data_IF_380989265500
#
_entry.id   IF_380989265500
#
_cell.length_a   1.000
_cell.length_b   1.000
_cell.length_c   1.000
_cell.angle_alpha   90.00
_cell.angle_beta   90.00
_cell.angle_gamma   90.00
#
_symmetry.space_group_name_H-M   'P 1'
#
loop_
_entity.id
_entity.type
_entity.pdbx_description
1 polymer ?
#
# COMPACT_ATOMS: atom_id res chain seq x y z
N UNK A 1 5.80 -9.24 38.41
CA UNK A 1 5.84 -9.21 37.31
C UNK A 1 4.93 -10.10 36.47
N UNK A 2 3.45 -9.92 36.15
CA UNK A 2 2.94 -11.21 35.47
C UNK A 2 3.37 -11.80 34.49
N UNK A 3 3.46 -12.91 34.17
CA UNK A 3 4.43 -14.00 33.80
C UNK A 3 3.52 -13.50 31.99
N UNK A 4 3.84 -13.20 31.26
CA UNK A 4 2.83 -12.96 29.51
C UNK A 4 2.66 -14.80 29.32
N UNK A 5 0.70 -14.84 29.34
CA UNK A 5 0.51 -16.50 29.10
C UNK A 5 1.00 -16.53 27.26
N UNK A 6 1.42 -17.61 27.57
CA UNK A 6 1.73 -18.16 25.60
C UNK A 6 0.42 -18.56 25.11
N UNK A 7 0.17 -18.12 24.25
CA UNK A 7 -0.44 -18.40 23.25
C UNK A 7 -0.43 -19.75 22.85
N UNK A 8 -0.85 -20.59 22.68
CA UNK A 8 -0.59 -21.96 22.13
C UNK A 8 -0.97 -22.61 20.92
N UNK A 9 0.39 -23.09 20.01
CA UNK A 9 -0.11 -22.98 18.82
C UNK A 9 -1.61 -23.64 18.18
N UNK A 10 -2.12 -24.60 18.76
CA UNK A 10 -3.25 -25.01 18.35
C UNK A 10 -4.49 -23.34 18.12
N UNK A 11 -4.53 -22.72 19.38
CA UNK A 11 -5.00 -21.17 19.26
C UNK A 11 -4.68 -20.81 18.33
N UNK A 12 -3.69 -20.48 18.05
CA UNK A 12 -3.08 -19.55 17.36
C UNK A 12 -3.88 -20.02 15.24
N UNK A 13 -3.54 -21.73 15.20
CA UNK A 13 -4.28 -21.80 14.21
C UNK A 13 -5.94 -21.65 13.94
N UNK A 14 -6.48 -22.10 15.00
CA UNK A 14 -8.14 -21.45 15.19
C UNK A 14 -8.31 -20.02 14.88
N UNK A 15 -7.55 -19.23 15.44
CA UNK A 15 -7.50 -17.66 14.99
C UNK A 15 -7.37 -17.24 13.85
N UNK A 16 -6.15 -17.81 13.06
CA UNK A 16 -5.88 -17.88 11.60
C UNK A 16 -7.62 -18.42 10.84
N UNK A 17 -7.85 -19.62 11.41
CA UNK A 17 -8.62 -20.06 10.42
C UNK A 17 -10.33 -18.97 10.71
N UNK A 18 -10.31 -18.80 11.64
CA UNK A 18 -11.78 -17.63 12.15
C UNK A 18 -11.49 -16.63 11.25
N UNK A 19 -10.36 -16.04 11.32
CA UNK A 19 -10.68 -14.59 10.38
C UNK A 19 -10.45 -14.87 8.84
N UNK A 20 -9.74 -15.71 8.64
CA UNK A 20 -9.12 -15.96 7.30
C UNK A 20 -9.17 -17.21 6.37
N UNK A 21 -10.22 -17.80 7.25
CA UNK A 21 -10.36 -19.14 6.66
C UNK A 21 -8.88 -20.03 6.36
N UNK A 22 -9.39 -21.04 5.24
CA UNK A 22 -8.32 -21.91 4.10
C UNK A 22 -7.34 -21.19 3.43
N UNK A 23 -6.65 -19.93 3.75
CA UNK A 23 -6.10 -19.06 2.84
C UNK A 23 -4.82 -19.19 3.68
N UNK A 24 -3.83 -18.96 2.56
CA UNK A 24 -2.27 -19.06 2.98
C UNK A 24 -1.88 -17.61 3.28
N UNK A 25 -2.00 -16.72 2.92
CA UNK A 25 -1.80 -15.22 3.09
C UNK A 25 -2.92 -14.40 2.87
N UNK A 26 -3.61 -13.57 3.80
CA UNK A 26 -4.07 -12.25 4.02
C UNK A 26 -3.52 -10.88 4.70
N UNK A 27 -4.10 -9.88 3.91
CA UNK A 27 -3.42 -8.65 4.68
C UNK A 27 -3.80 -8.20 6.11
N UNK A 28 -3.07 -7.68 6.38
CA UNK A 28 -3.06 -7.24 7.72
C UNK A 28 -4.32 -6.76 8.31
N UNK A 29 -5.05 -6.54 9.45
CA UNK A 29 -6.31 -6.43 9.43
C UNK A 29 -6.75 -5.06 9.74
N UNK A 30 -5.47 -4.29 10.04
CA UNK A 30 -5.67 -2.85 10.60
C UNK A 30 -5.37 -2.17 9.18
N UNK A 31 -6.09 -1.11 8.69
CA UNK A 31 -7.28 -0.57 8.12
C UNK A 31 -6.21 0.38 7.15
N UNK A 32 -5.10 0.99 7.77
CA UNK A 32 -3.40 1.68 6.55
C UNK A 32 -2.91 0.86 6.44
N UNK A 33 -2.65 -0.42 6.81
CA UNK A 33 -1.74 -1.42 6.83
C UNK A 33 -1.31 -2.10 5.53
N UNK A 34 -0.41 -1.96 4.52
CA UNK A 34 -0.51 -2.67 3.06
C UNK A 34 0.35 -3.86 3.44
N UNK A 35 0.70 -4.19 4.46
CA UNK A 35 1.53 -5.26 4.91
C UNK A 35 0.55 -6.52 4.53
N UNK A 36 1.38 -7.70 3.73
CA UNK A 36 0.83 -9.26 3.75
C UNK A 36 1.21 -9.76 4.70
N UNK A 37 0.36 -10.83 5.47
CA UNK A 37 0.83 -11.80 6.60
C UNK A 37 0.58 -13.26 6.24
N UNK A 38 0.93 -13.96 6.49
CA UNK A 38 0.95 -15.54 6.37
C UNK A 38 0.56 -16.42 7.21
N UNK A 39 -0.10 -17.68 7.07
CA UNK A 39 0.00 -18.67 7.68
C UNK A 39 1.36 -19.07 8.71
N UNK A 40 2.55 -18.97 8.48
CA UNK A 40 3.20 -19.17 8.90
C UNK A 40 4.46 -17.72 9.63
N UNK A 41 3.48 -16.57 9.09
CA UNK A 41 4.68 -15.72 9.85
C UNK A 41 3.12 -14.42 10.17
N UNK A 42 2.54 -14.54 11.28
CA UNK A 42 1.75 -13.79 11.77
C UNK A 42 2.23 -13.99 13.14
N UNK A 43 1.50 -12.72 13.91
CA UNK A 43 1.51 -12.78 15.52
C UNK A 43 -0.42 -12.58 15.79
N UNK A 44 -0.39 -13.10 17.09
CA UNK A 44 -1.65 -13.16 17.51
C UNK A 44 -1.57 -11.66 18.73
N UNK A 45 -2.21 -10.60 18.32
CA UNK A 45 -3.03 -9.68 18.76
C UNK A 45 -4.17 -9.39 19.83
N UNK A 46 -4.05 -9.30 20.54
CA UNK A 46 -5.19 -8.91 21.73
C UNK A 46 -5.85 -7.63 21.36
N UNK A 47 -7.25 -8.09 20.79
CA UNK A 47 -8.07 -6.43 20.34
C UNK A 47 -8.72 -5.49 21.72
N UNK A 48 -8.66 -6.27 23.25
CA UNK A 48 -8.94 -6.04 24.02
C UNK A 48 -7.62 -6.15 24.96
N UNK A 49 -6.77 -5.22 24.99
CA UNK A 49 -5.37 -5.64 25.70
C UNK A 49 -5.87 -6.70 26.76
N UNK A 50 -4.54 -7.50 27.52
CA UNK A 50 -4.64 -7.97 28.72
C UNK A 50 -4.93 -6.88 29.45
N UNK A 51 -4.33 -6.16 29.89
CA UNK A 51 -3.93 -4.42 30.77
C UNK A 51 -5.25 -4.41 31.25
N UNK A 52 -6.42 -4.01 29.92
CA UNK A 52 -7.25 -3.28 30.00
C UNK A 52 -8.54 -4.39 30.56
N UNK A 53 -7.80 -5.93 31.18
CA UNK A 53 -8.84 -6.91 31.06
C UNK A 53 -9.26 -7.65 30.16
N UNK A 54 -8.58 -7.89 28.93
CA UNK A 54 -8.71 -8.69 28.12
C UNK A 54 -8.50 -10.36 28.22
N UNK A 55 -9.10 -10.92 27.86
CA UNK A 55 -9.12 -12.30 27.80
C UNK A 55 -8.29 -13.22 26.51
N UNK A 56 -7.49 -14.21 26.90
CA UNK A 56 -6.86 -14.82 25.57
C UNK A 56 -8.05 -15.82 25.37
N UNK A 57 -8.42 -15.10 25.05
CA UNK A 57 -9.77 -16.49 24.11
C UNK A 57 -9.97 -16.12 22.43
N UNK A 58 -10.44 -17.08 21.64
CA UNK A 58 -10.28 -16.77 20.24
C UNK A 58 -11.28 -15.36 20.05
N UNK A 59 -12.33 -15.26 20.43
CA UNK A 59 -12.73 -14.01 20.32
C UNK A 59 -12.54 -12.64 20.40
N UNK A 60 -11.50 -12.56 21.68
CA UNK A 60 -10.50 -11.44 21.56
C UNK A 60 -9.31 -10.98 20.85
N UNK A 61 -8.88 -12.56 20.18
CA UNK A 61 -7.74 -13.07 19.98
C UNK A 61 -7.50 -12.56 17.79
N UNK A 62 -6.77 -11.68 17.43
CA UNK A 62 -6.77 -11.00 15.91
C UNK A 62 -5.24 -11.59 15.45
N UNK A 63 -4.92 -12.01 14.08
CA UNK A 63 -4.02 -12.00 13.60
C UNK A 63 -3.51 -11.40 12.81
N UNK A 64 -2.73 -10.73 13.25
CA UNK A 64 -1.84 -8.88 13.06
C UNK A 64 -0.35 -9.32 12.56
N UNK A 65 -0.05 -8.41 11.79
CA UNK A 65 1.30 -8.22 11.40
C UNK A 65 2.15 -7.75 12.96
N UNK A 66 3.58 -8.06 12.86
CA UNK A 66 4.47 -7.83 14.46
C UNK A 66 4.67 -6.23 13.96
N UNK A 67 4.87 -5.79 13.65
CA UNK A 67 4.62 -4.27 13.63
C UNK A 67 3.65 -3.52 13.83
N UNK A 68 2.19 -3.63 13.54
CA UNK A 68 1.59 -3.49 13.95
C UNK A 68 1.14 -3.91 15.31
N UNK A 69 1.31 -4.77 15.98
CA UNK A 69 1.21 -5.56 17.35
C UNK A 69 1.75 -4.97 17.67
N UNK A 70 3.23 -4.79 17.88
CA UNK A 70 4.14 -3.97 18.34
C UNK A 70 3.67 -2.22 18.69
N UNK A 71 3.55 -1.45 17.37
CA UNK A 71 3.23 0.03 17.76
C UNK A 71 1.97 -0.14 18.40
N UNK A 72 0.59 -1.02 18.38
CA UNK A 72 -0.32 -0.93 19.30
C UNK A 72 -0.05 -1.30 20.89
N UNK A 73 0.64 -2.02 20.67
CA UNK A 73 0.97 -2.35 22.20
C UNK A 73 -0.37 -2.91 23.27
N UNK A 74 -0.10 -2.11 24.33
CA UNK A 74 -1.17 -2.43 25.32
C UNK A 74 -2.32 -1.78 25.34
N UNK A 75 -2.26 -0.33 24.58
CA UNK A 75 -2.77 0.57 24.88
C UNK A 75 -3.73 1.09 24.12
N UNK A 76 -4.08 0.24 22.69
CA UNK A 76 -5.31 0.70 21.89
C UNK A 76 -5.93 -0.97 21.51
N UNK A 77 -7.20 -1.03 21.22
CA UNK A 77 -7.91 -1.61 20.54
C UNK A 77 -7.33 -1.82 19.15
N UNK A 78 -7.81 -2.39 18.39
CA UNK A 78 -6.95 -2.86 17.08
C UNK A 78 -8.13 -1.54 15.89
N UNK A 79 -9.19 -1.57 16.47
CA UNK A 79 -10.13 -0.21 15.91
C UNK A 79 -9.93 0.77 16.30
N UNK A 80 -9.35 0.93 17.49
CA UNK A 80 -9.04 2.39 18.20
C UNK A 80 -7.61 3.01 17.65
N UNK A 81 -6.87 2.22 16.84
CA UNK A 81 -5.37 1.84 16.28
C UNK A 81 -5.47 2.28 15.14
N UNK A 82 -6.62 1.65 14.42
CA UNK A 82 -7.25 1.78 12.80
C UNK A 82 -7.35 3.27 12.54
N UNK A 83 -8.39 3.60 13.55
CA UNK A 83 -9.03 5.02 13.73
C UNK A 83 -7.78 5.91 13.72
N UNK A 84 -7.06 5.80 14.64
CA UNK A 84 -6.30 6.97 15.73
C UNK A 84 -5.07 7.56 14.14
N UNK A 85 -4.42 6.36 14.01
CA UNK A 85 -3.10 6.17 13.02
C UNK A 85 -3.56 6.07 11.68
N UNK A 86 -4.75 6.39 11.24
CA UNK A 86 -4.88 6.59 9.82
C UNK A 86 -4.28 7.14 9.21
N UNK A 87 -3.59 7.46 7.99
CA UNK A 87 -3.12 7.75 7.15
C UNK A 87 -4.45 9.50 6.96
N UNK A 88 -4.08 10.67 6.47
CA UNK A 88 -5.01 11.93 6.55
C UNK A 88 -5.29 11.63 5.21
N UNK A 89 -6.53 11.61 4.63
CA UNK A 89 -7.15 11.25 3.20
C UNK A 89 -6.01 12.14 2.47
N UNK A 90 -5.39 11.81 1.36
CA UNK A 90 -4.85 12.33 0.49
C UNK A 90 -5.72 13.41 0.12
N UNK A 91 -5.07 15.15 -0.36
CA UNK A 91 -6.01 15.68 -0.80
C UNK A 91 -6.43 15.32 -2.21
N UNK A 92 -7.86 15.37 -2.40
CA UNK A 92 -8.37 15.21 -3.55
C UNK A 92 -7.80 16.09 -4.58
N UNK A 93 -7.13 15.45 -5.78
CA UNK A 93 -6.50 16.06 -6.39
C UNK A 93 -8.16 17.12 -6.96
N UNK A 94 -7.59 18.12 -6.83
CA UNK A 94 -8.52 19.51 -7.43
C UNK A 94 -8.97 19.11 -8.76
N UNK A 95 -10.16 19.46 -9.02
CA UNK A 95 -10.19 18.93 -10.90
C UNK A 95 -9.46 20.06 -11.48
N UNK A 96 -8.55 20.16 -12.16
CA UNK A 96 -7.82 20.79 -13.41
C UNK A 96 -8.53 21.80 -13.60
N UNK A 97 -8.78 23.15 -14.01
CA UNK A 97 -9.86 23.62 -14.76
C UNK A 97 -9.89 23.10 -15.85
N UNK A 98 -10.90 23.00 -16.28
CA UNK A 98 -11.07 22.38 -17.74
C UNK A 98 -10.64 23.45 -18.43
N UNK A 99 -9.74 23.35 -20.11
CA UNK A 99 -9.08 24.32 -20.89
C UNK A 99 -10.26 25.03 -21.43
N UNK A 100 -10.47 26.29 -21.49
CA UNK A 100 -11.46 27.01 -22.30
C UNK A 100 -11.46 26.54 -23.65
N UNK A 101 -12.85 26.44 -23.94
CA UNK A 101 -12.77 25.76 -25.24
C UNK A 101 -12.15 26.96 -26.73
N UNK A 102 -11.26 26.15 -27.10
CA UNK A 102 -10.34 26.97 -28.16
C UNK A 102 -11.43 27.46 -28.86
N UNK A 103 -11.54 29.27 -29.51
CA UNK A 103 -12.60 29.08 -30.03
C UNK A 103 -12.08 28.99 -31.73
N UNK A 104 -13.71 28.34 -32.27
CA UNK A 104 -13.61 27.70 -33.88
C UNK A 104 -12.41 28.73 -34.47
N UNK A 105 -11.54 28.29 -35.33
CA UNK A 105 -10.98 29.45 -36.32
C UNK A 105 -11.59 29.84 -37.17
N UNK A 106 -12.02 31.16 -37.26
CA UNK A 106 -12.47 31.96 -37.87
C UNK A 106 -12.19 31.66 -39.53
N UNK A 107 -13.47 32.02 -40.39
CA UNK A 107 -12.92 31.85 -42.08
C UNK A 107 -12.16 32.18 -42.51
N UNK A 108 -11.44 33.25 -42.12
CA UNK A 108 -10.04 34.24 -42.27
C UNK A 108 -8.71 33.24 -42.22
N UNK A 109 -8.82 32.36 -41.07
CA UNK A 109 -7.29 31.12 -40.64
C UNK A 109 -8.15 30.35 -41.05
N UNK A 110 -8.79 29.46 -41.84
CA UNK A 110 -9.21 28.63 -42.81
C UNK A 110 -8.67 28.92 -44.14
N UNK A 111 -8.70 30.21 -44.79
CA UNK A 111 -8.49 30.49 -45.99
C UNK A 111 -6.90 30.95 -46.57
N UNK A 112 -6.28 30.95 -44.87
CA UNK A 112 -4.48 31.72 -45.27
C UNK A 112 -4.05 30.81 -44.62
N UNK A 113 -4.41 29.63 -43.43
CA UNK A 113 -3.48 28.82 -42.44
C UNK A 113 -2.54 27.89 -43.29
N UNK A 114 -2.13 27.75 -44.42
CA UNK A 114 -1.00 26.74 -45.21
C UNK A 114 0.49 27.33 -45.06
N UNK A 115 0.50 28.24 -44.54
CA UNK A 115 1.78 28.39 -43.81
C UNK A 115 2.72 28.48 -42.52
N UNK A 116 2.33 27.62 -42.02
CA UNK A 116 2.96 27.91 -40.69
C UNK A 116 2.38 26.53 -39.84
N UNK A 117 2.99 25.65 -40.65
CA UNK A 117 3.20 24.35 -39.57
C UNK A 117 4.28 24.06 -39.14
N UNK A 118 4.60 24.06 -37.36
CA UNK A 118 5.59 23.90 -36.70
C UNK A 118 6.44 22.34 -37.29
N UNK A 119 7.74 23.30 -37.61
CA UNK A 119 8.44 22.25 -37.69
C UNK A 119 8.44 20.89 -36.38
N UNK A 120 8.66 19.82 -36.80
CA UNK A 120 8.68 18.65 -36.15
C UNK A 120 10.08 18.41 -35.51
N UNK A 121 9.97 18.49 -34.15
CA UNK A 121 10.91 18.57 -33.07
C UNK A 121 12.41 17.31 -33.34
N UNK A 122 13.44 17.73 -33.81
CA UNK A 122 14.22 16.82 -33.84
C UNK A 122 14.49 15.49 -33.04
N UNK A 123 13.97 13.82 -34.07
CA UNK A 123 14.10 13.08 -32.68
C UNK A 123 15.71 12.80 -32.00
N UNK A 124 16.12 12.64 -30.74
CA UNK A 124 16.81 12.51 -30.67
C UNK A 124 18.02 11.14 -31.14
N UNK A 125 19.16 11.29 -31.29
CA UNK A 125 20.12 10.24 -32.16
C UNK A 125 19.66 8.81 -31.85
N UNK A 126 19.74 8.03 -32.54
CA UNK A 126 19.61 6.62 -31.92
C UNK A 126 20.44 5.93 -31.47
N UNK A 127 21.74 6.25 -31.14
CA UNK A 127 22.63 5.92 -30.23
C UNK A 127 21.95 6.21 -28.58
N UNK A 128 21.56 7.32 -28.22
CA UNK A 128 21.51 7.73 -26.98
C UNK A 128 19.89 6.24 -26.66
N UNK A 129 19.54 5.70 -27.03
CA UNK A 129 18.19 4.74 -26.91
C UNK A 129 19.06 3.42 -26.92
N UNK A 130 20.42 3.22 -27.02
CA UNK A 130 21.01 2.19 -27.13
C UNK A 130 21.58 1.95 -25.63
N UNK A 131 21.71 3.05 -25.47
CA UNK A 131 22.61 3.74 -24.18
C UNK A 131 21.58 3.29 -22.80
N UNK A 132 20.39 3.38 -22.67
CA UNK A 132 19.49 3.33 -21.93
C UNK A 132 18.90 2.16 -21.99
N UNK A 133 19.23 0.90 -22.46
CA UNK A 133 18.69 -0.29 -22.79
C UNK A 133 20.02 -1.09 -22.19
N UNK A 134 21.48 -0.58 -22.47
CA UNK A 134 22.43 -1.43 -21.48
C UNK A 134 22.49 -1.16 -20.41
N UNK A 135 22.22 0.01 -19.82
CA UNK A 135 22.40 0.51 -18.39
C UNK A 135 21.33 -0.29 -17.73
N UNK A 136 19.68 -0.37 -17.99
CA UNK A 136 18.92 -1.15 -16.98
C UNK A 136 18.81 -2.69 -16.96
N UNK A 137 19.70 -3.32 -18.29
CA UNK A 137 20.25 -4.87 -17.91
C UNK A 137 21.53 -4.84 -16.98
N UNK A 138 22.65 -3.47 -16.67
CA UNK A 138 23.31 -3.49 -16.31
C UNK A 138 22.89 -3.40 -14.55
N UNK A 139 22.24 -2.33 -13.91
CA UNK A 139 21.19 -2.65 -13.01
C UNK A 139 20.60 -3.61 -12.29
N UNK A 140 19.84 -4.32 -13.50
CA UNK A 140 19.33 -5.83 -13.27
C UNK A 140 20.26 -7.02 -12.50
N UNK A 141 21.27 -7.23 -12.80
CA UNK A 141 22.80 -8.25 -12.74
C UNK A 141 23.63 -7.70 -11.13
N UNK A 142 23.09 -6.61 -10.88
CA UNK A 142 23.97 -6.04 -9.55
C UNK A 142 23.23 -6.86 -8.67
N UNK A 143 21.68 -7.00 -8.29
CA UNK A 143 20.81 -7.27 -7.76
C UNK A 143 20.61 -8.78 -7.20
N UNK A 144 20.86 -9.58 -7.74
CA UNK A 144 21.05 -11.16 -8.30
C UNK A 144 22.23 -11.84 -6.86
N UNK A 145 22.70 -10.81 -7.15
CA UNK A 145 24.71 -11.10 -6.35
C UNK A 145 24.98 -10.57 -5.41
N UNK A 146 24.25 -10.26 -4.37
CA UNK A 146 24.30 -9.40 -2.82
C UNK A 146 23.79 -10.50 -1.88
#
# INVERSE_FOLDING_TARGET
MRKKKVISKKLREEVWLKHFGKTFSAKCPVQWCTRIISVFAFEVGHNIPESKGGKTTIDNLIPICGECNRSMGDRYTIDEFSRQFAPAPLPVPVPMPVPAPVPAPTLFQRLFGCFNKPKPKPEPPAQTRRNLHLERKRSHVRTIYK
#
